data_IF_618603261238
#
_entry.id   IF_618603261238
#
_cell.length_a   1.000
_cell.length_b   1.000
_cell.length_c   1.000
_cell.angle_alpha   90.00
_cell.angle_beta   90.00
_cell.angle_gamma   90.00
#
_symmetry.space_group_name_H-M   'P 1'
#
loop_
_entity.id
_entity.type
_entity.pdbx_description
1 polymer ?
#
# COMPACT_ATOMS: atom_id res chain seq x y z
N UNK A 1 48.08 73.31 17.87
CA UNK A 1 49.52 72.99 18.58
C UNK A 1 49.43 72.27 19.64
N UNK A 2 50.31 71.32 19.74
CA UNK A 2 49.98 69.77 21.01
C UNK A 2 50.28 70.12 22.31
N UNK A 3 50.04 69.41 23.28
CA UNK A 3 51.08 68.24 23.81
C UNK A 3 49.86 67.30 24.46
N UNK A 4 50.63 66.28 24.51
CA UNK A 4 50.82 64.67 26.28
C UNK A 4 49.91 64.91 27.18
N UNK A 5 49.17 64.11 27.16
CA UNK A 5 49.57 62.36 27.35
C UNK A 5 50.18 62.40 28.76
N UNK A 6 49.67 61.03 29.57
CA UNK A 6 50.72 60.34 30.70
C UNK A 6 50.63 60.53 32.06
N UNK A 7 50.22 59.73 32.73
CA UNK A 7 50.50 58.48 33.15
C UNK A 7 49.85 58.07 35.03
N UNK A 8 49.18 57.12 35.06
CA UNK A 8 49.38 56.07 36.12
C UNK A 8 49.60 56.69 37.52
N UNK A 9 49.11 55.53 38.45
CA UNK A 9 49.29 54.46 38.98
C UNK A 9 50.18 54.43 40.04
N UNK A 10 50.77 53.96 41.12
CA UNK A 10 49.73 53.75 42.31
C UNK A 10 50.28 53.81 43.84
N UNK A 11 48.85 53.39 44.73
CA UNK A 11 50.20 52.88 46.03
C UNK A 11 49.25 51.75 46.59
N UNK A 12 49.29 50.43 46.64
CA UNK A 12 49.24 49.62 47.71
C UNK A 12 49.67 49.65 48.44
N UNK A 13 48.77 49.00 50.14
CA UNK A 13 49.32 48.33 51.10
C UNK A 13 49.47 49.05 52.69
N UNK A 14 48.05 48.55 53.26
CA UNK A 14 48.76 47.53 54.40
C UNK A 14 49.04 47.95 56.00
N UNK A 15 48.04 47.91 56.53
CA UNK A 15 48.32 46.59 57.99
C UNK A 15 48.35 47.60 59.34
N UNK A 16 47.68 47.96 60.19
CA UNK A 16 47.01 47.04 61.59
C UNK A 16 46.21 46.74 62.34
N UNK A 17 45.58 46.23 62.92
CA UNK A 17 45.03 45.68 63.64
C UNK A 17 45.00 46.47 65.03
N UNK A 18 43.86 46.73 65.75
CA UNK A 18 43.69 46.70 66.90
C UNK A 18 42.50 46.80 67.57
N UNK A 19 41.67 45.81 68.46
CA UNK A 19 40.95 46.14 68.94
C UNK A 19 39.93 46.67 70.02
N UNK A 20 38.69 47.42 69.66
CA UNK A 20 38.10 48.03 70.87
C UNK A 20 36.61 48.09 70.74
N UNK A 21 36.44 47.19 72.01
CA UNK A 21 34.64 46.97 72.40
C UNK A 21 33.59 47.36 71.64
N UNK A 22 32.79 46.16 71.12
CA UNK A 22 31.25 45.95 71.80
C UNK A 22 30.56 47.48 71.51
N UNK A 23 29.51 47.58 70.36
CA UNK A 23 28.33 48.12 70.51
C UNK A 23 27.39 47.42 69.81
N UNK A 24 26.23 46.52 69.85
CA UNK A 24 25.61 45.69 69.67
C UNK A 24 24.27 46.96 68.90
N UNK A 25 24.19 47.26 68.04
CA UNK A 25 22.94 47.68 66.85
C UNK A 25 22.53 46.64 66.14
N UNK A 26 21.45 45.38 66.22
CA UNK A 26 20.92 45.00 65.42
C UNK A 26 20.10 45.99 64.23
N UNK A 27 20.61 45.69 63.35
CA UNK A 27 19.90 46.20 62.18
C UNK A 27 20.76 45.39 61.13
N UNK A 28 20.33 44.01 60.99
CA UNK A 28 20.79 43.24 59.69
C UNK A 28 19.96 44.14 58.55
N UNK A 29 20.75 44.50 57.20
CA UNK A 29 20.66 44.79 55.73
C UNK A 29 20.67 43.63 55.37
N UNK A 30 20.07 43.87 54.41
CA UNK A 30 19.34 43.05 53.23
C UNK A 30 19.92 42.70 52.19
N UNK A 31 21.49 42.06 52.75
CA UNK A 31 22.34 41.11 51.71
C UNK A 31 22.81 40.24 52.86
N UNK A 32 22.27 39.33 53.77
CA UNK A 32 22.71 38.45 54.98
C UNK A 32 22.09 37.12 53.98
N UNK A 33 20.90 37.01 53.70
CA UNK A 33 19.98 35.80 53.25
C UNK A 33 20.69 34.52 52.03
N UNK A 34 21.66 34.70 51.84
CA UNK A 34 22.84 33.67 50.92
C UNK A 34 24.18 33.55 51.18
N UNK A 35 24.30 33.22 52.96
CA UNK A 35 25.37 32.50 53.04
C UNK A 35 25.15 31.29 54.20
N UNK A 36 25.20 30.58 53.69
CA UNK A 36 24.91 28.97 54.34
C UNK A 36 24.00 28.86 55.15
N UNK A 37 22.87 27.25 54.66
CA UNK A 37 23.98 25.82 54.73
C UNK A 37 23.49 24.92 53.84
N UNK A 38 24.33 24.12 53.54
CA UNK A 38 24.44 23.08 53.02
C UNK A 38 24.18 21.96 54.48
N UNK A 39 22.91 21.47 54.40
CA UNK A 39 22.70 20.58 55.43
C UNK A 39 22.10 19.20 54.25
N UNK A 40 23.44 18.12 54.75
CA UNK A 40 23.49 16.84 54.01
C UNK A 40 22.53 16.35 55.17
N UNK A 41 21.31 15.97 54.28
CA UNK A 41 20.12 15.21 54.75
C UNK A 41 20.62 14.05 53.50
N UNK A 42 21.27 12.63 53.90
CA UNK A 42 21.64 12.05 53.49
C UNK A 42 20.20 10.75 54.00
N UNK A 43 19.31 9.98 52.98
CA UNK A 43 18.45 9.48 53.77
C UNK A 43 17.17 9.70 54.01
N UNK A 44 16.34 9.94 52.59
CA UNK A 44 14.78 9.32 52.35
C UNK A 44 15.05 10.09 50.66
N UNK A 45 13.92 9.19 49.74
CA UNK A 45 13.56 9.16 48.78
C UNK A 45 13.83 9.34 47.24
N UNK A 46 14.62 8.41 47.08
CA UNK A 46 15.21 8.07 46.13
C UNK A 46 14.02 7.97 44.73
N UNK A 47 12.94 8.41 44.82
CA UNK A 47 12.33 8.34 43.56
C UNK A 47 12.23 10.11 43.14
N UNK A 48 12.50 10.95 43.59
CA UNK A 48 12.42 12.22 43.66
C UNK A 48 13.30 13.10 42.51
N UNK A 49 14.12 12.46 42.32
CA UNK A 49 15.97 13.04 41.64
C UNK A 49 15.58 13.51 40.36
N UNK A 50 14.47 12.65 39.49
CA UNK A 50 13.69 13.49 38.16
C UNK A 50 13.43 14.38 37.73
N UNK A 51 12.45 14.51 38.83
CA UNK A 51 11.82 16.03 39.04
C UNK A 51 12.46 17.09 39.41
N UNK A 52 13.44 16.95 40.55
CA UNK A 52 14.36 18.29 41.06
C UNK A 52 15.23 19.07 40.15
N UNK A 53 15.63 17.84 39.12
CA UNK A 53 16.44 18.57 37.39
C UNK A 53 15.81 19.32 36.83
N UNK A 54 14.55 18.78 36.05
CA UNK A 54 13.78 19.41 35.32
C UNK A 54 12.98 20.99 35.93
N UNK A 55 13.11 20.45 37.30
CA UNK A 55 12.35 21.72 37.98
C UNK A 55 13.55 23.21 38.04
N UNK A 56 14.79 22.41 38.48
CA UNK A 56 15.75 23.68 38.57
C UNK A 56 16.37 24.30 37.35
N UNK A 57 15.75 23.87 35.86
CA UNK A 57 16.12 23.98 34.90
C UNK A 57 14.63 24.71 34.69
N UNK A 58 13.48 24.38 34.37
CA UNK A 58 12.01 25.27 34.17
C UNK A 58 12.72 26.74 35.15
N UNK A 59 13.07 26.76 36.10
CA UNK A 59 13.04 27.91 37.31
C UNK A 59 14.46 28.97 36.88
N UNK A 60 15.30 28.43 35.97
CA UNK A 60 15.95 29.19 34.85
C UNK A 60 15.63 29.72 33.71
N UNK A 61 14.96 28.75 32.95
CA UNK A 61 14.44 29.73 32.32
C UNK A 61 13.18 30.19 32.16
N UNK A 62 12.02 30.63 33.32
CA UNK A 62 11.69 31.52 33.82
C UNK A 62 11.19 33.42 33.68
N UNK A 63 13.39 33.56 33.97
CA UNK A 63 13.19 34.91 33.04
C UNK A 63 13.51 35.55 31.88
N UNK A 64 14.12 34.12 31.32
CA UNK A 64 14.04 34.43 29.74
C UNK A 64 13.47 34.37 29.16
N UNK A 65 11.89 33.99 29.82
CA UNK A 65 10.64 33.75 29.05
C UNK A 65 9.72 35.16 29.31
N UNK A 66 10.41 36.27 29.44
CA UNK A 66 9.86 37.21 30.29
C UNK A 66 9.65 38.11 29.04
N UNK A 67 9.87 38.16 27.79
CA UNK A 67 10.16 38.79 26.78
C UNK A 67 9.61 38.21 25.59
N UNK A 68 8.37 38.77 25.11
CA UNK A 68 7.11 38.23 24.12
C UNK A 68 7.84 37.83 22.62
N UNK A 69 9.27 38.31 22.30
CA UNK A 69 9.82 38.01 21.47
C UNK A 69 10.30 35.99 21.08
N UNK A 70 10.79 36.03 22.42
CA UNK A 70 11.01 35.10 22.94
C UNK A 70 10.69 33.83 22.86
N UNK A 71 8.91 34.43 23.79
CA UNK A 71 7.93 33.45 23.56
C UNK A 71 7.47 32.58 22.23
N UNK A 72 7.23 33.57 21.49
CA UNK A 72 6.52 33.61 20.15
C UNK A 72 8.25 32.13 19.42
N UNK A 73 9.00 32.85 19.46
CA UNK A 73 10.07 31.49 19.30
C UNK A 73 9.72 30.09 19.84
N UNK A 74 9.63 30.27 21.40
CA UNK A 74 9.57 29.37 22.09
C UNK A 74 8.61 28.02 21.79
N UNK A 75 7.01 28.91 21.25
CA UNK A 75 6.05 28.26 20.63
C UNK A 75 6.36 27.95 19.74
N UNK A 76 6.79 28.16 18.31
CA UNK A 76 7.37 27.76 17.01
C UNK A 76 7.95 26.88 17.34
N UNK A 77 9.08 27.02 18.11
CA UNK A 77 10.09 25.69 18.12
C UNK A 77 9.30 24.59 19.20
N UNK A 78 8.23 24.80 19.59
CA UNK A 78 7.58 23.44 20.34
C UNK A 78 6.86 22.91 19.56
N UNK A 79 6.05 23.31 18.45
CA UNK A 79 5.44 23.31 17.79
C UNK A 79 6.04 22.44 16.37
N UNK A 80 7.67 22.84 16.14
CA UNK A 80 8.16 22.49 15.15
C UNK A 80 8.90 21.03 15.82
N UNK A 81 9.11 20.93 16.96
CA UNK A 81 9.07 19.71 17.57
C UNK A 81 8.32 18.74 17.60
N UNK A 82 7.47 19.31 18.04
CA UNK A 82 5.85 18.59 17.58
C UNK A 82 5.80 17.92 16.33
N UNK A 83 5.79 18.57 15.20
CA UNK A 83 5.81 18.07 13.51
C UNK A 83 6.97 17.57 13.49
N UNK A 84 8.31 17.50 14.13
CA UNK A 84 9.21 16.60 13.68
C UNK A 84 9.24 15.18 14.32
N UNK A 85 8.55 15.26 15.22
CA UNK A 85 8.50 14.17 16.68
C UNK A 85 7.34 13.21 15.60
N UNK A 86 6.39 13.64 15.09
CA UNK A 86 5.60 12.88 14.27
C UNK A 86 5.69 12.87 12.76
N UNK A 87 6.73 13.86 12.08
CA UNK A 87 7.45 12.80 11.12
C UNK A 87 7.85 11.98 11.13
N UNK A 88 8.84 11.49 12.52
CA UNK A 88 9.70 10.74 12.24
C UNK A 88 8.92 9.65 12.77
N UNK A 89 8.09 9.38 13.78
CA UNK A 89 7.07 8.44 13.38
C UNK A 89 6.28 8.20 12.56
N UNK A 90 5.68 8.95 11.56
CA UNK A 90 5.17 8.51 10.20
C UNK A 90 6.54 7.35 9.47
N UNK A 91 7.56 8.27 9.20
CA UNK A 91 8.63 7.84 8.51
C UNK A 91 8.62 6.01 9.21
N UNK A 92 8.78 6.04 10.05
CA UNK A 92 9.79 4.51 11.28
C UNK A 92 8.30 4.14 10.70
N UNK A 93 6.93 4.54 10.64
CA UNK A 93 5.32 3.35 10.60
C UNK A 93 5.53 3.20 9.12
N UNK A 94 5.90 4.05 8.28
CA UNK A 94 6.14 3.47 6.63
C UNK A 94 7.31 3.04 6.15
N UNK A 95 8.12 2.63 7.28
CA UNK A 95 9.75 1.66 6.81
C UNK A 95 9.78 0.62 7.29
N UNK A 96 8.49 0.23 8.77
CA UNK A 96 8.03 -0.64 9.18
C UNK A 96 6.85 -1.50 7.85
N UNK A 97 6.08 -0.64 7.53
CA UNK A 97 5.20 -1.22 6.65
C UNK A 97 5.46 -1.66 5.53
N UNK A 98 7.03 -0.88 4.76
CA UNK A 98 7.22 -1.61 3.48
C UNK A 98 8.14 -2.51 3.80
N UNK A 99 9.31 -2.73 4.83
CA UNK A 99 9.82 -4.04 5.05
C UNK A 99 9.01 -4.82 5.50
N UNK A 100 7.89 -4.70 6.21
CA UNK A 100 6.71 -5.98 6.09
C UNK A 100 6.63 -6.32 4.88
N UNK A 101 6.01 -5.44 4.16
CA UNK A 101 5.72 -5.95 2.59
C UNK A 101 6.46 -6.82 2.34
N UNK A 102 8.13 -6.05 2.23
CA UNK A 102 9.15 -6.64 1.38
C UNK A 102 9.46 -8.31 1.95
N UNK A 103 9.16 -8.50 3.26
CA UNK A 103 9.27 -9.88 3.89
C UNK A 103 8.14 -10.92 3.67
N UNK A 104 6.73 -10.56 3.45
CA UNK A 104 5.77 -10.85 2.82
C UNK A 104 5.86 -11.51 0.96
N UNK A 105 6.43 -10.29 0.56
CA UNK A 105 6.78 -10.78 -0.92
C UNK A 105 7.82 -11.74 -1.01
N UNK A 106 8.82 -11.79 -0.33
CA UNK A 106 10.07 -12.61 -0.47
C UNK A 106 9.46 -14.23 0.04
N UNK A 107 8.67 -14.30 0.97
CA UNK A 107 8.14 -15.55 2.02
C UNK A 107 6.75 -15.85 0.91
N UNK A 108 6.24 -15.36 0.34
CA UNK A 108 5.30 -15.51 -0.76
C UNK A 108 5.71 -15.84 -2.02
N UNK A 109 6.95 -15.16 -2.66
CA UNK A 109 8.05 -16.02 -3.20
C UNK A 109 8.38 -16.77 -3.07
N UNK A 110 9.02 -17.38 -1.53
CA UNK A 110 9.57 -18.66 -1.76
C UNK A 110 8.82 -20.32 -2.32
N UNK A 111 7.36 -20.17 -1.87
CA UNK A 111 5.88 -21.06 -2.32
C UNK A 111 5.96 -20.75 -3.87
N UNK A 112 6.25 -19.83 -4.37
CA UNK A 112 6.11 -19.37 -6.23
C UNK A 112 7.54 -19.68 -6.45
N UNK A 113 8.72 -19.85 -6.16
CA UNK A 113 9.85 -19.48 -6.60
C UNK A 113 10.08 -20.62 -7.68
N UNK A 114 9.51 -20.95 -8.94
CA UNK A 114 9.85 -21.23 -10.37
C UNK A 114 11.20 -21.54 -10.65
N UNK A 115 12.10 -22.35 -9.56
CA UNK A 115 13.35 -22.37 -10.05
C UNK A 115 13.74 -22.27 -11.58
N UNK A 116 12.91 -22.69 -12.22
CA UNK A 116 13.28 -22.56 -14.29
C UNK A 116 12.16 -21.28 -14.61
N UNK A 117 12.98 -20.75 -15.70
CA UNK A 117 12.04 -20.15 -16.76
C UNK A 117 12.05 -20.99 -18.00
N UNK A 118 10.86 -20.97 -18.41
CA UNK A 118 10.49 -21.68 -19.74
C UNK A 118 9.14 -20.86 -20.48
N UNK A 119 9.51 -21.33 -21.89
CA UNK A 119 8.46 -20.84 -23.22
C UNK A 119 7.26 -21.48 -23.07
N UNK A 120 5.84 -21.34 -23.14
CA UNK A 120 4.89 -21.87 -24.35
C UNK A 120 5.65 -21.81 -25.35
N UNK A 121 4.55 -23.21 -26.40
CA UNK A 121 4.46 -23.36 -27.72
C UNK A 121 3.24 -22.70 -28.05
N UNK A 122 3.12 -22.44 -29.41
CA UNK A 122 1.98 -21.87 -29.97
C UNK A 122 0.78 -22.63 -29.60
N UNK A 123 -0.68 -22.42 -29.45
CA UNK A 123 -1.93 -22.95 -29.41
C UNK A 123 -1.93 -23.82 -30.12
N UNK A 124 -2.02 -25.11 -30.11
CA UNK A 124 -2.80 -25.96 -31.53
C UNK A 124 -4.04 -25.22 -31.82
N UNK A 125 -4.56 -25.97 -32.94
CA UNK A 125 -5.78 -25.96 -34.00
C UNK A 125 -6.82 -26.48 -32.88
N UNK A 126 -7.98 -26.11 -32.28
CA UNK A 126 -8.73 -26.15 -31.76
C UNK A 126 -9.95 -27.41 -31.90
N UNK A 127 -9.83 -28.36 -30.92
CA UNK A 127 -10.66 -29.78 -31.55
C UNK A 127 -11.63 -29.53 -32.38
N UNK A 128 -12.17 -28.68 -32.38
CA UNK A 128 -13.69 -28.62 -32.89
C UNK A 128 -13.79 -27.03 -33.69
N UNK A 129 -14.89 -26.57 -34.36
CA UNK A 129 -15.48 -25.14 -35.02
C UNK A 129 -15.91 -24.58 -34.03
N UNK A 130 -16.27 -25.34 -33.01
CA UNK A 130 -17.87 -24.58 -32.45
C UNK A 130 -18.18 -25.50 -31.24
N UNK A 131 -18.89 -25.14 -30.43
CA UNK A 131 -19.48 -25.56 -29.00
C UNK A 131 -20.59 -26.40 -29.47
N UNK A 132 -20.71 -27.97 -29.44
CA UNK A 132 -22.12 -28.85 -29.50
C UNK A 132 -23.10 -27.98 -28.32
N UNK A 133 -22.55 -28.02 -26.85
CA UNK A 133 -23.73 -27.89 -26.19
C UNK A 133 -23.24 -26.82 -25.00
N UNK A 134 -23.53 -26.37 -24.43
CA UNK A 134 -23.51 -25.35 -23.25
C UNK A 134 -22.39 -26.09 -21.87
N UNK A 135 -22.18 -27.13 -21.89
CA UNK A 135 -21.00 -28.20 -20.77
C UNK A 135 -20.19 -28.41 -21.46
N UNK A 136 -20.09 -28.73 -22.93
CA UNK A 136 -18.80 -29.24 -23.67
C UNK A 136 -18.44 -27.89 -24.65
N UNK A 137 -17.13 -27.64 -24.32
CA UNK A 137 -16.40 -26.21 -25.36
C UNK A 137 -15.37 -27.14 -26.13
N UNK A 138 -15.21 -26.75 -27.18
CA UNK A 138 -13.79 -27.16 -28.09
C UNK A 138 -12.72 -26.46 -27.48
N UNK A 139 -11.64 -28.02 -27.66
CA UNK A 139 -10.42 -27.43 -26.47
C UNK A 139 -8.98 -27.31 -27.19
N UNK A 140 -8.30 -26.44 -27.17
CA UNK A 140 -6.89 -26.51 -27.54
C UNK A 140 -5.94 -26.48 -26.76
N UNK A 141 -4.64 -27.00 -26.82
CA UNK A 141 -3.58 -27.03 -25.94
C UNK A 141 -2.24 -26.50 -26.38
N UNK A 142 -1.26 -26.24 -25.57
CA UNK A 142 0.07 -26.19 -25.38
C UNK A 142 0.91 -26.47 -24.54
N UNK A 143 2.48 -26.61 -25.17
CA UNK A 143 3.25 -27.27 -23.99
C UNK A 143 4.61 -26.81 -23.91
N UNK A 144 5.33 -26.95 -22.87
CA UNK A 144 6.58 -26.36 -23.07
C UNK A 144 7.33 -26.20 -23.92
N UNK A 145 8.28 -25.79 -24.77
CA UNK A 145 9.57 -25.67 -25.27
C UNK A 145 10.27 -26.32 -24.80
N UNK A 146 10.66 -27.52 -24.58
CA UNK A 146 12.15 -28.31 -24.05
C UNK A 146 13.39 -27.42 -24.35
N UNK A 147 13.18 -26.76 -25.36
CA UNK A 147 15.19 -25.88 -25.57
C UNK A 147 14.86 -24.82 -24.96
N UNK A 148 13.74 -24.32 -24.18
CA UNK A 148 13.60 -22.98 -23.53
C UNK A 148 14.04 -22.92 -22.02
N UNK A 149 13.99 -24.06 -21.84
CA UNK A 149 13.86 -24.29 -20.22
C UNK A 149 15.53 -24.18 -19.58
N UNK A 150 15.41 -22.96 -19.02
CA UNK A 150 16.83 -22.70 -18.37
C UNK A 150 16.63 -22.54 -17.03
N UNK A 151 17.51 -22.46 -15.84
CA UNK A 151 17.61 -22.73 -14.32
C UNK A 151 17.56 -21.04 -14.37
N UNK A 152 17.22 -19.94 -13.11
CA UNK A 152 17.37 -19.00 -12.95
C UNK A 152 18.82 -19.00 -12.08
N UNK A 153 19.23 -17.93 -12.26
CA UNK A 153 20.73 -17.45 -11.84
C UNK A 153 20.17 -17.08 -10.34
N UNK A 154 21.32 -16.95 -9.73
CA UNK A 154 21.73 -16.36 -8.03
C UNK A 154 21.12 -16.99 -7.05
N UNK A 155 20.64 -16.92 -5.97
CA UNK A 155 19.89 -17.25 -4.78
C UNK A 155 19.49 -19.06 -5.45
N UNK A 156 18.70 -19.01 -6.41
CA UNK A 156 18.46 -20.26 -6.76
C UNK A 156 19.27 -21.18 -7.90
N UNK A 157 20.10 -20.72 -7.60
CA UNK A 157 20.96 -21.34 -9.28
C UNK A 157 20.97 -23.35 -9.24
N UNK A 158 21.22 -23.69 -7.33
CA UNK A 158 21.40 -24.50 -7.07
C UNK A 158 19.95 -25.50 -6.77
N UNK A 159 19.06 -24.80 -7.20
CA UNK A 159 17.64 -25.63 -7.19
C UNK A 159 16.94 -26.26 -8.19
N UNK A 160 16.74 -27.28 -8.33
CA UNK A 160 16.59 -28.42 -9.40
C UNK A 160 14.77 -28.00 -9.78
N UNK A 161 15.12 -27.88 -11.08
CA UNK A 161 13.53 -27.81 -12.31
C UNK A 161 12.42 -28.54 -11.41
N UNK A 162 11.59 -28.58 -11.46
CA UNK A 162 10.42 -29.25 -10.83
C UNK A 162 10.58 -30.75 -11.95
N UNK A 163 10.53 -31.68 -11.90
CA UNK A 163 10.54 -32.81 -13.03
C UNK A 163 9.24 -32.88 -13.72
N UNK A 164 9.56 -33.12 -15.45
CA UNK A 164 8.82 -33.09 -16.42
C UNK A 164 8.11 -32.42 -16.87
N UNK A 165 9.52 -30.77 -16.64
CA UNK A 165 8.86 -29.46 -17.26
C UNK A 165 8.51 -29.14 -18.66
N UNK A 166 8.75 -30.27 -19.28
CA UNK A 166 9.09 -30.58 -21.06
C UNK A 166 7.45 -30.90 -21.07
N UNK A 167 7.11 -32.19 -20.10
CA UNK A 167 5.99 -32.99 -20.75
C UNK A 167 4.69 -31.98 -20.35
N UNK A 168 4.50 -30.68 -19.70
CA UNK A 168 3.36 -29.84 -19.43
C UNK A 168 2.75 -29.54 -20.22
N UNK A 169 1.49 -29.75 -20.10
CA UNK A 169 0.36 -29.25 -20.84
C UNK A 169 -0.45 -28.84 -20.44
N UNK A 170 -0.91 -27.31 -21.35
CA UNK A 170 -1.44 -26.17 -20.56
C UNK A 170 -2.77 -26.51 -21.74
N UNK A 171 -3.89 -26.16 -21.26
CA UNK A 171 -5.33 -26.49 -22.13
C UNK A 171 -6.50 -25.27 -21.56
N UNK A 172 -7.06 -24.53 -23.07
CA UNK A 172 -7.69 -23.32 -22.81
C UNK A 172 -8.97 -24.07 -23.86
N UNK A 173 -10.15 -23.02 -23.40
CA UNK A 173 -11.18 -23.62 -24.53
C UNK A 173 -10.98 -22.50 -25.27
N UNK A 174 -11.45 -23.05 -27.12
CA UNK A 174 -11.75 -21.94 -27.99
C UNK A 174 -12.84 -22.60 -28.79
N UNK A 175 -13.32 -21.63 -29.43
CA UNK A 175 -14.74 -21.67 -30.48
C UNK A 175 -15.53 -21.63 -29.30
N UNK A 176 -16.00 -20.84 -28.41
CA UNK A 176 -17.20 -20.80 -27.25
C UNK A 176 -18.37 -20.53 -28.42
N UNK A 177 -18.41 -20.40 -29.38
CA UNK A 177 -19.68 -19.90 -30.14
C UNK A 177 -20.53 -21.19 -30.19
N UNK A 178 -21.91 -21.53 -29.93
CA UNK A 178 -22.91 -22.58 -30.51
C UNK A 178 -22.64 -22.97 -31.64
N UNK A 179 -22.61 -24.28 -32.51
CA UNK A 179 -22.79 -24.79 -33.57
C UNK A 179 -23.96 -24.50 -34.72
N UNK A 180 -24.21 -24.02 -35.91
CA UNK A 180 -25.47 -23.21 -36.26
C UNK A 180 -26.13 -24.98 -36.33
N UNK A 181 -27.40 -24.91 -36.30
CA UNK A 181 -28.27 -25.77 -36.30
C UNK A 181 -28.86 -25.59 -38.06
N UNK A 182 -29.29 -26.62 -38.56
CA UNK A 182 -29.77 -26.82 -40.08
C UNK A 182 -31.28 -25.91 -39.77
N UNK A 183 -31.66 -25.23 -40.17
CA UNK A 183 -33.23 -25.02 -40.33
C UNK A 183 -34.11 -26.38 -41.03
N UNK A 184 -33.43 -27.13 -41.80
CA UNK A 184 -34.20 -28.13 -41.72
C UNK A 184 -34.56 -29.16 -40.90
N UNK A 185 -33.67 -29.14 -40.49
CA UNK A 185 -34.34 -30.04 -38.50
C UNK A 185 -35.28 -29.44 -37.73
N UNK A 186 -35.89 -28.06 -38.10
CA UNK A 186 -37.00 -27.50 -37.62
C UNK A 186 -37.99 -28.18 -37.91
N UNK A 187 -38.87 -28.65 -36.87
CA UNK A 187 -40.28 -29.00 -37.76
C UNK A 187 -41.47 -27.68 -37.88
N UNK A 188 -42.54 -28.26 -38.42
CA UNK A 188 -43.63 -27.72 -39.14
C UNK A 188 -44.25 -26.58 -37.83
N UNK A 189 -44.82 -25.89 -37.94
CA UNK A 189 -45.87 -25.18 -37.33
C UNK A 189 -46.73 -24.59 -38.07
N UNK A 190 -48.32 -24.94 -37.93
CA UNK A 190 -49.53 -24.20 -38.22
C UNK A 190 -49.54 -22.68 -37.97
N UNK A 191 -49.82 -22.12 -39.29
CA UNK A 191 -50.21 -20.56 -39.09
C UNK A 191 -51.70 -20.94 -38.73
N UNK A 192 -52.41 -19.95 -37.71
CA UNK A 192 -53.29 -19.79 -36.80
C UNK A 192 -53.43 -18.27 -37.59
N UNK A 193 -54.63 -18.87 -38.73
CA UNK A 193 -55.43 -17.30 -39.21
C UNK A 193 -55.78 -16.80 -37.96
N UNK A 194 -55.13 -15.61 -37.73
CA UNK A 194 -55.57 -14.63 -36.72
C UNK A 194 -54.10 -14.10 -36.14
N UNK A 195 -53.56 -12.90 -36.29
CA UNK A 195 -52.02 -12.36 -35.63
C UNK A 195 -50.81 -12.97 -34.95
N UNK A 196 -50.49 -13.64 -36.19
CA UNK A 196 -49.03 -14.16 -35.47
C UNK A 196 -48.46 -12.94 -36.33
N UNK A 197 -48.30 -11.75 -34.98
CA UNK A 197 -47.02 -10.51 -35.15
C UNK A 197 -45.88 -10.78 -35.53
N UNK A 198 -45.73 -10.03 -36.63
CA UNK A 198 -44.63 -10.20 -37.41
C UNK A 198 -44.63 -10.54 -38.73
N UNK A 199 -44.93 -11.52 -39.38
CA UNK A 199 -45.28 -12.30 -40.63
C UNK A 199 -46.45 -11.62 -41.54
N UNK A 200 -46.18 -10.68 -42.73
CA UNK A 200 -46.70 -10.24 -43.79
C UNK A 200 -46.82 -11.23 -44.95
N UNK A 201 -47.11 -12.20 -43.84
CA UNK A 201 -47.56 -13.76 -45.25
C UNK A 201 -48.79 -12.95 -46.60
N UNK A 202 -48.30 -12.25 -47.48
CA UNK A 202 -48.69 -11.94 -48.70
C UNK A 202 -50.41 -12.61 -49.25
N UNK A 203 -50.10 -14.22 -48.74
CA UNK A 203 -51.22 -14.89 -49.25
C UNK A 203 -50.84 -16.06 -48.27
N UNK A 204 -51.93 -15.86 -47.47
CA UNK A 204 -52.09 -16.84 -46.47
C UNK A 204 -52.68 -18.23 -46.62
N UNK A 205 -53.36 -18.04 -48.15
CA UNK A 205 -54.35 -18.99 -48.69
C UNK A 205 -53.68 -19.86 -49.51
N UNK A 206 -52.20 -20.34 -49.65
CA UNK A 206 -51.67 -21.04 -50.52
C UNK A 206 -50.47 -21.96 -49.51
N UNK A 207 -50.30 -21.10 -48.18
CA UNK A 207 -49.09 -21.77 -47.42
C UNK A 207 -49.77 -21.40 -46.26
N UNK A 208 -50.10 -22.95 -45.31
CA UNK A 208 -50.54 -22.69 -44.17
C UNK A 208 -49.53 -23.18 -42.77
N UNK A 209 -47.93 -23.75 -43.56
CA UNK A 209 -46.85 -24.30 -42.11
C UNK A 209 -45.90 -23.58 -42.28
N UNK A 210 -45.59 -22.54 -41.46
CA UNK A 210 -43.90 -22.58 -41.35
C UNK A 210 -43.18 -23.44 -40.90
N UNK A 211 -41.65 -23.14 -40.55
CA UNK A 211 -40.54 -23.52 -39.74
C UNK A 211 -41.10 -23.23 -38.14
N UNK A 212 -40.87 -24.08 -37.22
CA UNK A 212 -41.08 -23.88 -36.42
C UNK A 212 -39.66 -23.86 -35.34
N UNK A 213 -39.29 -22.50 -35.29
CA UNK A 213 -37.82 -21.92 -34.80
C UNK A 213 -38.27 -21.59 -32.83
N UNK A 214 -37.64 -22.76 -31.95
CA UNK A 214 -38.49 -22.54 -30.79
C UNK A 214 -37.83 -21.22 -30.52
N UNK A 215 -37.74 -20.33 -28.81
CA UNK A 215 -37.16 -19.26 -28.72
C UNK A 215 -35.77 -19.95 -28.15
N UNK A 216 -34.39 -19.25 -28.63
CA UNK A 216 -33.39 -19.68 -27.72
C UNK A 216 -32.06 -19.62 -27.65
N UNK A 217 -31.03 -19.47 -27.89
CA UNK A 217 -29.74 -19.31 -27.97
C UNK A 217 -29.03 -20.12 -28.71
N UNK A 218 -29.50 -19.62 -30.04
CA UNK A 218 -29.08 -20.84 -31.09
C UNK A 218 -28.79 -19.90 -32.41
N UNK A 219 -27.37 -20.64 -33.23
CA UNK A 219 -27.10 -19.84 -34.74
C UNK A 219 -28.37 -21.02 -35.62
N UNK A 220 -29.02 -20.32 -36.74
CA UNK A 220 -29.59 -21.33 -37.88
C UNK A 220 -28.81 -20.76 -39.14
N UNK A 221 -28.46 -22.26 -39.61
CA UNK A 221 -28.23 -22.26 -40.83
C UNK A 221 -29.38 -22.42 -42.14
N UNK A 222 -29.41 -21.54 -42.46
CA UNK A 222 -30.23 -21.68 -44.01
C UNK A 222 -30.10 -22.38 -45.06
N UNK A 223 -30.26 -23.69 -45.02
CA UNK A 223 -29.72 -24.73 -46.00
C UNK A 223 -31.01 -25.53 -46.74
N UNK A 224 -32.09 -24.37 -46.67
CA UNK A 224 -33.40 -25.34 -47.49
C UNK A 224 -33.77 -23.98 -48.11
N UNK A 225 -34.46 -24.08 -49.25
CA UNK A 225 -35.27 -23.29 -50.18
C UNK A 225 -37.00 -23.42 -49.51
N UNK A 226 -37.20 -24.78 -48.74
CA UNK A 226 -38.57 -24.52 -48.51
C UNK A 226 -39.02 -23.73 -47.26
N UNK A 227 -38.63 -22.83 -46.68
CA UNK A 227 -39.43 -21.95 -45.99
C UNK A 227 -40.96 -22.66 -44.98
N UNK A 228 -41.60 -22.06 -46.37
CA UNK A 228 -43.32 -22.50 -45.91
C UNK A 228 -43.64 -24.02 -47.20
N UNK A 229 -44.36 -24.78 -46.13
CA UNK A 229 -45.40 -25.63 -46.66
C UNK A 229 -46.70 -25.40 -46.95
N UNK A 230 -46.81 -25.67 -48.36
CA UNK A 230 -48.32 -26.00 -48.63
C UNK A 230 -49.76 -26.22 -47.77
N UNK A 231 -50.61 -26.05 -47.86
CA UNK A 231 -51.79 -26.85 -47.18
C UNK A 231 -52.21 -28.11 -47.94
N UNK A 232 -51.89 -29.47 -47.33
CA UNK A 232 -52.74 -30.11 -47.66
C UNK A 232 -54.15 -30.62 -47.79
#
# INVERSE_FOLDING_TARGET
MPSERIVTTDVSSKDKTWEEQANYVDGVGEFTDRLSDITEDEDTQLMNTRHRYLNTWLHRLRPLVRNRNVRVFSIINVVLLVVNIALLFCVIGFSVYTLVEFIRSNRLGDEFHKPCLYQWSSWSECSEKCAQNETYYPIMNRTVMPETIVKARGKYANDVCPPNLENLVDYAPCNTHKCAKKLSDFGWMKLISGNASGVSVKKVSQYCMIRNVQQGDYLVNVDTENLTKECA
#
